data_IF_766198623212
#
_entry.id   IF_766198623212
#
_cell.length_a   1.000
_cell.length_b   1.000
_cell.length_c   1.000
_cell.angle_alpha   90.00
_cell.angle_beta   90.00
_cell.angle_gamma   90.00
#
_symmetry.space_group_name_H-M   'P 1'
#
loop_
_entity.id
_entity.type
_entity.pdbx_description
1 polymer ?
#
# COMPACT_ATOMS: atom_id res chain seq x y z
N UNK A 1 4.01 5.60 -7.38
CA UNK A 1 4.03 4.52 -7.90
C UNK A 1 3.91 2.92 -6.52
N UNK A 2 3.50 2.33 -6.93
CA UNK A 2 3.10 1.03 -6.02
C UNK A 2 4.29 -0.16 -5.61
N UNK A 3 5.00 -0.56 -4.43
CA UNK A 3 6.12 -1.25 -4.16
C UNK A 3 5.37 -2.38 -3.85
N UNK A 4 6.52 -3.40 -4.12
CA UNK A 4 6.40 -4.25 -3.20
C UNK A 4 7.28 -4.70 -2.26
N UNK A 5 7.56 -5.18 -0.86
CA UNK A 5 8.74 -5.61 -0.42
C UNK A 5 8.56 -7.44 -0.31
N UNK A 6 9.51 -7.95 -0.54
CA UNK A 6 9.90 -9.31 -1.21
C UNK A 6 9.93 -10.36 0.37
N UNK A 7 10.57 -9.28 1.36
CA UNK A 7 10.84 -9.97 2.54
C UNK A 7 9.36 -10.00 3.57
N UNK A 8 8.73 -9.12 3.27
CA UNK A 8 6.90 -9.21 4.31
C UNK A 8 5.99 -9.04 3.60
N UNK A 9 6.18 -8.88 2.45
CA UNK A 9 4.60 -8.96 1.48
C UNK A 9 4.40 -7.09 1.32
N UNK A 10 4.91 -6.57 1.98
CA UNK A 10 3.86 -5.65 2.50
C UNK A 10 3.66 -4.15 0.92
N UNK A 11 2.58 -3.81 0.82
CA UNK A 11 2.70 -3.07 -0.47
C UNK A 11 1.91 -1.98 0.01
N UNK A 12 2.79 -0.70 -0.54
CA UNK A 12 2.15 0.54 -0.28
C UNK A 12 2.40 1.50 -1.43
N UNK A 13 2.03 2.74 -1.63
CA UNK A 13 2.30 3.89 -2.50
C UNK A 13 3.19 4.61 -2.26
N UNK A 14 4.45 5.11 -3.18
CA UNK A 14 5.24 5.95 -2.81
C UNK A 14 5.44 7.09 -4.02
N UNK A 15 5.27 8.44 -3.81
CA UNK A 15 5.91 9.66 -5.13
C UNK A 15 7.09 9.38 -4.75
N UNK A 16 8.35 9.40 -5.46
CA UNK A 16 10.03 9.34 -5.99
C UNK A 16 10.43 7.89 -5.53
N UNK A 17 11.73 8.55 -4.91
CA UNK A 17 12.88 7.27 -4.73
C UNK A 17 12.33 6.56 -3.50
N UNK A 18 12.39 5.01 -3.48
CA UNK A 18 12.14 3.99 -2.46
C UNK A 18 13.52 3.30 -2.43
N UNK A 19 14.38 2.96 -1.42
CA UNK A 19 15.36 2.43 -0.83
C UNK A 19 14.87 1.54 0.38
N UNK A 20 14.03 1.96 1.09
CA UNK A 20 13.82 0.62 2.30
C UNK A 20 12.52 0.48 2.51
N UNK A 21 12.08 -0.54 3.07
CA UNK A 21 10.20 -0.73 3.08
C UNK A 21 9.88 -0.12 4.51
N UNK A 22 9.15 0.72 4.60
CA UNK A 22 8.48 0.96 5.87
C UNK A 22 8.15 0.07 6.70
N UNK A 23 7.74 -1.27 6.28
CA UNK A 23 7.09 -1.62 7.32
C UNK A 23 8.21 -2.82 7.91
N UNK A 24 9.64 -3.20 7.59
CA UNK A 24 10.34 -4.36 8.21
C UNK A 24 11.84 -3.31 7.86
N UNK A 25 11.87 -2.49 7.30
CA UNK A 25 13.25 -1.63 7.41
C UNK A 25 14.41 -2.12 6.40
N UNK A 26 14.06 -3.54 5.57
CA UNK A 26 14.71 -4.06 4.54
C UNK A 26 14.85 -3.24 3.14
N UNK A 27 16.02 -3.56 2.52
CA UNK A 27 16.02 -2.86 1.30
C UNK A 27 15.18 -3.59 0.39
N UNK A 28 14.65 -4.65 0.16
CA UNK A 28 14.40 -5.36 -0.35
C UNK A 28 12.99 -5.24 -1.03
N UNK A 29 12.57 -4.06 -1.22
CA UNK A 29 11.73 -3.73 -2.32
C UNK A 29 11.68 -3.32 -3.80
N UNK A 30 10.36 -4.04 -4.49
CA UNK A 30 10.40 -4.10 -5.68
C UNK A 30 9.22 -3.63 -6.25
N UNK A 31 9.07 -2.75 -7.32
CA UNK A 31 7.50 -2.13 -8.06
C UNK A 31 6.28 -3.55 -7.49
N UNK A 32 5.61 -3.11 -7.44
CA UNK A 32 4.64 -4.13 -7.65
C UNK A 32 4.46 -4.32 -9.00
N UNK A 33 3.63 -5.95 -9.21
CA UNK A 33 3.46 -6.26 -10.27
C UNK A 33 1.71 -5.58 -10.59
N UNK A 34 1.01 -5.52 -11.78
CA UNK A 34 -0.38 -5.18 -12.15
C UNK A 34 -1.56 -5.67 -10.72
N UNK A 35 -1.36 -7.03 -11.09
CA UNK A 35 -2.18 -7.69 -9.27
C UNK A 35 -1.79 -7.28 -8.71
N UNK A 36 -0.89 -7.10 -7.87
CA UNK A 36 -0.90 -6.60 -6.63
C UNK A 36 -1.48 -5.38 -6.44
N UNK A 37 -0.37 -4.19 -7.40
CA UNK A 37 -1.33 -2.87 -7.43
C UNK A 37 -2.64 -3.05 -7.55
N UNK A 38 -2.91 -3.80 -8.45
CA UNK A 38 -4.97 -3.57 -8.19
C UNK A 38 -5.69 -4.14 -6.76
N UNK A 39 -4.96 -4.86 -6.41
CA UNK A 39 -5.27 -5.60 -4.72
C UNK A 39 -5.21 -4.30 -3.64
N UNK A 40 -3.82 -3.34 -4.19
CA UNK A 40 -3.89 -2.84 -3.30
C UNK A 40 -4.83 -1.46 -3.49
N UNK A 41 -4.90 -0.73 -4.62
CA UNK A 41 -6.38 0.12 -5.00
C UNK A 41 -7.37 -0.22 -4.55
N UNK A 42 -7.80 -1.64 -4.99
CA UNK A 42 -9.46 -1.96 -4.57
C UNK A 42 -9.42 -1.91 -2.66
N UNK A 43 -8.30 -2.47 -2.26
CA UNK A 43 -8.48 -2.27 -0.55
C UNK A 43 -8.16 -0.96 -0.05
N UNK A 44 -7.81 0.02 -0.62
CA UNK A 44 -7.54 1.35 -0.40
C UNK A 44 -9.00 2.15 -0.70
N UNK A 45 -9.56 1.61 -1.90
CA UNK A 45 -11.00 1.89 -2.36
C UNK A 45 -12.07 1.56 -0.88
N UNK A 46 -12.16 0.30 -0.66
CA UNK A 46 -12.60 -0.28 -0.02
C UNK A 46 -12.37 0.56 1.28
N UNK A 47 -11.69 0.63 1.93
CA UNK A 47 -10.74 1.36 3.25
C UNK A 47 -11.67 3.07 3.03
N UNK A 48 -11.00 4.02 1.96
CA UNK A 48 -11.73 5.28 1.97
C UNK A 48 -13.44 4.46 2.37
N UNK A 49 -14.33 3.80 1.79
CA UNK A 49 -15.42 3.48 1.89
C UNK A 49 -16.18 3.57 3.47
N UNK A 50 -14.94 2.42 3.65
CA UNK A 50 -15.27 2.37 5.61
C UNK A 50 -15.28 3.63 6.29
N UNK A 51 -13.77 4.26 5.97
CA UNK A 51 -13.53 5.46 6.70
C UNK A 51 -14.60 6.64 6.42
N UNK A 52 -15.42 6.89 5.56
CA UNK A 52 -16.54 7.36 5.25
C UNK A 52 -17.43 7.39 6.16
N UNK A 53 -17.59 6.33 6.55
CA UNK A 53 -18.70 5.78 7.47
C UNK A 53 -18.58 6.43 9.06
N UNK A 54 -17.36 6.65 9.32
CA UNK A 54 -16.96 7.17 10.42
C UNK A 54 -17.00 8.76 11.10
N UNK A 55 -17.61 9.18 9.91
CA UNK A 55 -17.31 11.29 9.93
C UNK A 55 -19.19 11.21 10.14
N UNK A 56 -19.87 10.62 10.64
CA UNK A 56 -21.00 10.69 11.91
C UNK A 56 -21.82 10.02 12.69
N UNK A 57 -21.94 10.10 13.84
CA UNK A 57 -22.61 9.61 14.62
C UNK A 57 -22.05 10.55 16.34
N UNK A 58 -23.18 11.82 15.91
CA UNK A 58 -23.44 12.18 17.82
C UNK A 58 -23.22 11.86 18.78
#
# INVERSE_FOLDING_TARGET
MTYACEDCGFLFYRVGAVKDCPSCEKNNVRPATAEEAGRLEKLLEQGKAALRIKGGQT
#
